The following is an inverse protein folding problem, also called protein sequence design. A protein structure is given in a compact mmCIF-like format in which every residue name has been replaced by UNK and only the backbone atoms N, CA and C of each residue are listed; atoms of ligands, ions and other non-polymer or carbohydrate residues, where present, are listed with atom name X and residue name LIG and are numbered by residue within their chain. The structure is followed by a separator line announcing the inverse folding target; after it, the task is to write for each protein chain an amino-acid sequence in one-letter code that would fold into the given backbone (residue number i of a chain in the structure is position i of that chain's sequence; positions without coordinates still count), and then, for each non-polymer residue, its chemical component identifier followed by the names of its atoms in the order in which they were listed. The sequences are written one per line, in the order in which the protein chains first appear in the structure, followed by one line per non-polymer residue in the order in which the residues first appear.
data_IF_810269510397
#
_entry.id   IF_810269510397
#
_cell.length_a   1.000
_cell.length_b   1.000
_cell.length_c   1.000
_cell.angle_alpha   90.00
_cell.angle_beta   90.00
_cell.angle_gamma   90.00
#
_symmetry.space_group_name_H-M   'P 1'
#
loop_
_entity.id
_entity.type
_entity.pdbx_description
1 polymer ?
#
# COMPACT_ATOMS: atom_id res chain seq x y z
N UNK A 1 10.82 7.91 -11.06
CA UNK A 1 9.81 7.70 -11.91
C UNK A 1 10.08 6.18 -13.03
N UNK A 2 8.64 5.16 -13.12
CA UNK A 2 8.59 4.33 -14.39
C UNK A 2 7.09 4.97 -15.28
N UNK A 3 6.59 4.09 -16.76
CA UNK A 3 5.51 4.25 -17.13
C UNK A 3 4.56 4.07 -15.83
N UNK A 4 4.80 3.08 -15.18
CA UNK A 4 3.13 2.75 -14.16
C UNK A 4 2.92 3.69 -13.57
N UNK A 5 3.97 3.92 -13.07
CA UNK A 5 4.02 5.57 -12.10
C UNK A 5 3.09 6.35 -12.89
N UNK A 6 3.51 7.20 -13.87
CA UNK A 6 2.86 7.75 -14.96
C UNK A 6 1.43 7.85 -15.45
N UNK A 7 0.98 6.21 -15.67
CA UNK A 7 -0.13 6.41 -15.83
C UNK A 7 -1.28 6.19 -14.99
N UNK A 8 -1.13 5.75 -13.07
CA UNK A 8 -1.47 6.28 -12.57
C UNK A 8 -1.80 7.38 -12.07
N UNK A 9 -0.97 8.54 -12.16
CA UNK A 9 -0.96 9.53 -12.08
C UNK A 9 -1.62 11.04 -12.78
N UNK A 10 -1.34 9.58 -14.65
CA UNK A 10 -2.23 10.26 -15.47
C UNK A 10 -3.95 10.14 -15.69
N UNK A 11 -4.38 9.32 -14.44
CA UNK A 11 -5.26 8.72 -14.46
C UNK A 11 -6.84 9.55 -13.83
N UNK A 12 -7.60 9.63 -14.62
CA UNK A 12 -8.76 10.35 -13.95
C UNK A 12 -9.14 10.38 -12.94
N UNK A 13 -9.49 8.86 -12.26
CA UNK A 13 -10.05 8.52 -11.08
C UNK A 13 -8.78 8.37 -10.05
N UNK A 14 -7.37 8.83 -10.08
CA UNK A 14 -6.35 9.19 -9.09
C UNK A 14 -6.64 10.11 -8.72
N UNK A 15 -7.49 10.52 -7.27
CA UNK A 15 -8.02 11.55 -6.44
C UNK A 15 -6.76 11.38 -5.18
N UNK A 16 -6.80 13.17 -4.77
CA UNK A 16 -6.31 13.42 -3.13
C UNK A 16 -7.04 14.05 -2.76
N UNK A 17 -7.59 14.19 -1.45
CA UNK A 17 -8.16 14.44 -0.66
C UNK A 17 -7.83 16.02 -0.51
N UNK A 18 -9.34 16.66 -0.38
CA UNK A 18 -8.98 17.85 -0.29
C UNK A 18 -8.59 18.78 1.21
N UNK A 19 -8.83 17.49 1.90
CA UNK A 19 -8.61 17.75 3.10
C UNK A 19 -6.89 17.82 3.72
N UNK A 20 -5.97 18.55 4.43
CA UNK A 20 -5.33 18.00 4.86
C UNK A 20 -5.22 17.56 5.84
N UNK A 21 -4.82 16.25 6.48
CA UNK A 21 -4.79 15.22 7.45
C UNK A 21 -3.18 14.50 7.63
N UNK A 22 -2.93 14.45 8.66
CA UNK A 22 -1.78 13.15 9.40
C UNK A 22 -2.47 12.11 9.26
N UNK A 23 -1.64 11.01 8.32
CA UNK A 23 -1.84 9.82 8.28
C UNK A 23 -1.02 9.19 8.72
N UNK A 24 -1.24 8.09 9.82
CA UNK A 24 -0.17 7.37 10.49
C UNK A 24 -0.12 5.76 9.56
N UNK A 25 1.24 5.64 9.13
CA UNK A 25 1.63 4.27 8.43
C UNK A 25 2.08 3.44 9.44
N UNK A 26 1.67 2.22 9.14
CA UNK A 26 2.88 1.27 9.48
C UNK A 26 3.88 0.23 8.27
N UNK A 27 4.78 -0.43 8.56
CA UNK A 27 5.79 -1.24 7.68
C UNK A 27 5.39 -2.86 8.28
N UNK A 28 4.67 -3.39 7.92
CA UNK A 28 4.59 -4.67 7.99
C UNK A 28 5.18 -5.75 6.94
N UNK A 29 6.01 -6.82 7.52
CA UNK A 29 6.24 -8.33 6.87
C UNK A 29 5.33 -9.27 6.64
N UNK A 30 5.33 -10.04 5.63
CA UNK A 30 4.18 -11.35 5.84
C UNK A 30 4.43 -12.07 6.76
N UNK A 31 5.15 -12.59 7.22
CA UNK A 31 5.75 -13.17 8.77
C UNK A 31 4.55 -12.41 9.83
N UNK A 32 4.51 -11.52 9.65
CA UNK A 32 4.20 -10.29 10.79
C UNK A 32 2.45 -10.59 11.02
N UNK A 33 1.97 -10.62 9.84
CA UNK A 33 0.09 -10.57 10.08
C UNK A 33 0.10 -11.93 9.33
N UNK A 34 0.79 -13.20 9.91
CA UNK A 34 0.59 -14.50 9.72
C UNK A 34 0.66 -15.13 8.50
N UNK A 35 1.18 -14.14 7.64
CA UNK A 35 1.54 -14.83 5.93
C UNK A 35 3.18 -15.39 6.16
N UNK A 36 3.63 -16.21 6.74
CA UNK A 36 5.30 -16.60 6.83
C UNK A 36 5.51 -17.40 6.00
N UNK A 37 4.98 -18.30 4.62
CA UNK A 37 5.35 -18.49 3.17
C UNK A 37 4.51 -17.70 2.14
N UNK A 38 3.88 -16.68 2.61
CA UNK A 38 3.85 -15.61 1.54
C UNK A 38 2.06 -15.61 1.61
N UNK A 39 1.92 -14.96 0.47
CA UNK A 39 0.33 -15.11 0.04
C UNK A 39 -0.28 -14.27 -1.05
N UNK A 40 -0.86 -14.51 -1.70
CA UNK A 40 -2.02 -13.79 -2.13
C UNK A 40 -2.41 -11.98 -1.96
N UNK A 41 -2.60 -10.74 -3.06
CA UNK A 41 -2.79 -9.94 -2.72
C UNK A 41 -4.02 -9.53 -1.71
N UNK A 42 -4.86 -10.61 -1.83
CA UNK A 42 -6.11 -9.95 -1.24
C UNK A 42 -6.11 -11.22 0.16
N UNK A 43 -5.63 -12.45 0.50
CA UNK A 43 -4.98 -13.20 1.68
C UNK A 43 -4.30 -11.57 2.57
N UNK A 44 -3.66 -10.79 1.58
CA UNK A 44 -2.42 -10.03 2.79
C UNK A 44 -3.28 -8.95 2.87
N UNK A 45 -4.10 -8.79 1.98
CA UNK A 45 -5.42 -7.53 2.82
C UNK A 45 -6.36 -7.89 4.28
N UNK A 46 -6.61 -9.21 3.79
CA UNK A 46 -7.65 -9.91 4.93
C UNK A 46 -6.96 -9.98 5.82
N UNK A 47 -5.61 -10.12 5.93
CA UNK A 47 -4.89 -10.67 7.16
C UNK A 47 -4.62 -9.38 7.64
N UNK A 48 -4.31 -8.39 7.59
CA UNK A 48 -3.94 -7.11 7.80
C UNK A 48 -5.29 -6.50 8.26
N UNK A 49 -6.44 -6.46 7.77
CA UNK A 49 -8.07 -6.25 8.44
C UNK A 49 -8.08 -6.77 9.46
N UNK A 50 -7.70 -7.97 9.92
CA UNK A 50 -8.02 -9.07 11.01
C UNK A 50 -7.38 -8.13 12.35
N UNK A 51 -6.05 -7.72 11.93
CA UNK A 51 -5.24 -6.61 12.74
C UNK A 51 -5.55 -5.49 12.56
N UNK A 52 -6.92 -4.82 12.44
CA UNK A 52 -7.62 -3.23 12.32
C UNK A 52 -6.49 -2.41 11.64
N UNK A 53 -5.82 -3.33 10.28
CA UNK A 53 -4.75 -2.36 9.48
C UNK A 53 -5.83 -1.86 8.22
N UNK A 54 -5.65 -0.66 7.67
CA UNK A 54 -6.41 -0.50 6.36
C UNK A 54 -5.60 -0.28 5.27
N UNK A 55 -6.16 -0.93 4.27
CA UNK A 55 -5.69 0.25 2.80
C UNK A 55 -5.13 1.30 2.58
N UNK A 56 -4.44 1.43 2.08
CA UNK A 56 -3.47 3.13 2.17
C UNK A 56 -4.35 3.73 0.42
N UNK A 57 -4.86 4.70 1.15
CA UNK A 57 -5.21 5.87 -0.05
C UNK A 57 -3.90 5.85 -1.26
N UNK A 58 -3.94 5.71 -2.66
CA UNK A 58 -3.03 5.97 -3.35
C UNK A 58 -2.10 6.74 -3.11
N UNK A 59 -2.79 8.21 -2.58
CA UNK A 59 -1.60 9.48 -2.46
C UNK A 59 -1.21 9.61 -1.73
N UNK A 60 -0.74 8.74 -0.53
CA UNK A 60 0.18 8.16 0.64
C UNK A 60 1.03 7.60 -0.27
N UNK A 61 1.65 7.03 -1.34
CA UNK A 61 2.89 6.52 -1.50
C UNK A 61 3.47 7.98 -2.20
N UNK A 62 3.16 9.13 -2.99
CA UNK A 62 3.80 9.86 -3.23
C UNK A 62 4.40 11.23 -1.91
N UNK A 63 3.08 10.80 -0.96
CA UNK A 63 3.41 11.38 0.27
C UNK A 63 4.41 11.17 1.13
N UNK A 64 4.59 9.54 1.16
CA UNK A 64 5.32 8.51 1.97
C UNK A 64 6.72 8.87 1.60
N UNK A 65 6.77 8.99 0.00
CA UNK A 65 7.99 9.23 -0.95
C UNK A 65 8.61 11.28 -0.26
N UNK A 66 7.45 11.61 -0.43
CA UNK A 66 8.40 13.21 0.11
C UNK A 66 8.89 13.06 1.46
N UNK A 67 8.06 12.32 2.29
CA UNK A 67 8.47 12.61 3.82
C UNK A 67 9.42 12.02 3.88
N UNK A 68 9.60 10.92 3.50
CA UNK A 68 10.69 9.44 3.71
C UNK A 68 11.65 9.70 3.26
N UNK A 69 12.56 10.73 2.99
CA UNK A 69 14.04 10.61 2.46
C UNK A 69 15.34 10.13 3.24
N UNK A 70 14.87 9.64 3.91
CA UNK A 70 16.24 9.11 4.28
C UNK A 70 16.05 7.36 4.72
N UNK A 71 15.54 6.80 3.83
CA UNK A 71 14.92 5.51 3.77
C UNK A 71 16.37 4.61 3.36
N UNK A 72 16.19 3.47 4.71
CA UNK A 72 17.45 2.80 4.53
C UNK A 72 17.46 2.22 3.11
N UNK A 73 18.66 1.67 2.51
CA UNK A 73 18.77 0.83 1.12
C UNK A 73 17.73 -0.75 1.76
N UNK A 74 17.11 -1.46 1.07
CA UNK A 74 16.60 -2.31 1.23
C UNK A 74 15.67 -3.15 0.43
N UNK A 75 14.95 -4.17 1.07
CA UNK A 75 13.94 -4.70 0.02
C UNK A 75 12.58 -3.15 -0.56
N UNK A 76 11.61 -4.16 -1.05
CA UNK A 76 10.91 -3.14 -1.86
C UNK A 76 10.00 -2.76 -0.43
N UNK A 77 9.47 -1.79 -0.46
CA UNK A 77 8.39 -1.14 -0.04
C UNK A 77 7.13 -1.01 -0.53
N UNK A 78 6.13 -2.11 -0.28
CA UNK A 78 4.99 -1.94 -1.36
C UNK A 78 3.72 -1.37 -0.75
N UNK A 79 3.54 0.15 -1.01
CA UNK A 79 1.93 0.86 -0.53
C UNK A 79 0.59 -0.11 -0.73
N UNK A 80 0.24 -0.93 0.86
CA UNK A 80 -0.81 -1.67 0.18
C UNK A 80 -2.16 -1.06 -0.04
N UNK A 81 -2.34 -0.88 -1.47
CA UNK A 81 -3.63 -0.03 -2.12
C UNK A 81 -4.53 -0.63 -2.68
N UNK A 82 -5.44 -0.50 -3.15
CA UNK A 82 -6.85 -0.86 -3.89
C UNK A 82 -6.56 -0.38 -5.15
N UNK A 83 -6.66 -1.43 -6.23
CA UNK A 83 -6.20 -0.81 -7.26
C UNK A 83 -7.43 0.22 -8.05
N UNK A 84 -6.86 1.44 -8.60
CA UNK A 84 -7.75 1.91 -9.67
C UNK A 84 -9.12 1.58 -9.92
N UNK A 85 -8.85 1.12 -10.22
CA UNK A 85 -10.18 0.72 -11.59
C UNK A 85 -9.36 -0.88 -11.99
N UNK A 86 -10.63 -2.14 -11.88
CA UNK A 86 -10.09 -3.92 -12.22
C UNK A 86 -9.85 -3.35 -13.56
N UNK A 87 -8.68 -3.66 -14.21
CA UNK A 87 -8.71 -4.78 -15.29
C UNK A 87 -6.74 -4.90 -15.82
N UNK A 88 -6.65 -5.27 -16.88
CA UNK A 88 -5.24 -5.89 -17.38
C UNK A 88 -4.72 -5.02 -17.22
N UNK A 89 -4.70 -3.65 -17.90
CA UNK A 89 -4.01 -2.43 -18.46
C UNK A 89 -3.23 -1.36 -17.01
N UNK A 90 -4.43 -1.57 -16.01
CA UNK A 90 -4.42 -0.58 -15.03
C UNK A 90 -3.25 -1.32 -14.04
N UNK A 91 -2.23 -0.04 -13.40
CA UNK A 91 -0.95 -0.58 -12.99
C UNK A 91 -1.96 -0.84 -11.65
N UNK A 92 -1.60 -1.69 -10.54
CA UNK A 92 -2.42 -2.22 -9.18
C UNK A 92 -1.89 -1.31 -8.04
N UNK A 93 -0.81 -0.47 -8.07
CA UNK A 93 -0.09 0.59 -7.29
C UNK A 93 1.42 0.66 -7.16
N UNK A 94 1.39 1.55 -6.09
CA UNK A 94 3.05 2.08 -6.08
C UNK A 94 3.53 1.29 -4.90
N UNK A 95 4.93 1.70 -5.26
CA UNK A 95 6.16 0.96 -4.07
C UNK A 95 7.19 1.77 -4.32
N UNK A 96 8.09 1.91 -3.10
CA UNK A 96 8.92 2.99 -3.28
C UNK A 96 10.25 1.86 -2.34
N UNK A 97 11.45 2.34 -3.44
CA UNK A 97 12.79 1.79 -2.90
C UNK A 97 13.67 3.14 -3.19
N UNK A 98 15.63 2.22 -2.52
CA UNK A 98 16.22 2.63 -2.42
C UNK A 98 16.99 2.00 -2.73
N UNK A 99 18.23 2.61 -3.70
CA UNK A 99 18.90 1.68 -4.50
C UNK A 99 20.05 2.74 -4.83
N UNK A 100 21.54 2.18 -5.68
CA UNK A 100 22.42 2.89 -5.90
C UNK A 100 21.91 4.38 -6.80
N UNK A 101 20.79 4.43 -7.86
CA UNK A 101 20.63 5.29 -8.27
C UNK A 101 19.46 6.35 -7.85
N UNK A 102 18.94 6.09 -6.55
CA UNK A 102 18.41 6.87 -5.14
C UNK A 102 17.18 6.25 -5.14
N UNK A 103 16.28 7.83 -5.18
CA UNK A 103 15.03 7.29 -4.25
C UNK A 103 14.32 6.52 -4.96
N UNK A 104 13.27 5.80 -5.17
CA UNK A 104 12.27 5.79 -6.28
C UNK A 104 10.81 5.72 -5.51
N UNK A 105 9.62 6.10 -6.94
CA UNK A 105 8.64 5.86 -6.41
C UNK A 105 8.01 5.50 -7.82
N UNK A 106 8.07 4.45 -8.04
CA UNK A 106 7.26 3.27 -9.35
C UNK A 106 6.25 2.70 -9.06
N UNK A 107 4.92 2.70 -9.98
CA UNK A 107 4.14 2.05 -10.39
C UNK A 107 4.58 0.43 -10.32
N UNK A 108 3.43 -0.86 -10.61
CA UNK A 108 4.08 -1.94 -10.41
C UNK A 108 2.76 -3.10 -10.96
N UNK A 109 2.92 -3.46 -11.82
CA UNK A 109 1.66 -4.57 -12.09
C UNK A 109 2.00 -5.97 -11.25
N UNK A 110 1.18 -6.76 -10.96
CA UNK A 110 0.48 -7.63 -9.75
C UNK A 110 -0.18 -8.35 -10.22
N UNK A 111 -0.38 -9.24 -11.04
CA UNK A 111 -2.25 -10.22 -11.05
C UNK A 111 -2.64 -10.69 -9.91
N UNK A 112 -3.97 -10.86 -9.72
CA UNK A 112 -4.54 -11.45 -8.85
C UNK A 112 -4.07 -13.01 -7.90
N UNK A 113 -3.61 -13.57 -9.10
CA UNK A 113 -3.25 -15.00 -8.69
C UNK A 113 -1.36 -15.12 -8.41
N UNK A 114 -0.75 -13.76 -8.30
CA UNK A 114 0.30 -13.53 -8.45
C UNK A 114 0.49 -13.71 -6.39
N UNK A 115 1.35 -14.53 -6.21
CA UNK A 115 2.24 -14.78 -4.79
C UNK A 115 3.33 -14.26 -4.63
N UNK A 116 3.30 -13.02 -3.14
CA UNK A 116 4.29 -12.31 -2.60
C UNK A 116 4.79 -13.39 -1.62
N UNK A 117 6.18 -14.06 -2.09
CA UNK A 117 7.08 -14.24 -1.36
C UNK A 117 7.07 -13.64 -0.05
N UNK A 118 7.17 -14.41 1.51
CA UNK A 118 7.60 -13.58 2.75
C UNK A 118 8.88 -13.13 2.52
N UNK A 119 10.17 -12.96 2.00
CA UNK A 119 10.92 -11.84 1.91
C UNK A 119 10.99 -10.71 1.07
N UNK A 120 10.34 -11.05 -0.27
CA UNK A 120 10.53 -10.19 -0.88
C UNK A 120 9.92 -8.32 -1.01
N UNK A 121 8.89 -7.80 -0.46
CA UNK A 121 8.34 -6.49 0.32
C UNK A 121 7.98 -6.78 1.25
N UNK A 122 8.58 -5.73 2.55
CA UNK A 122 7.43 -5.12 3.08
C UNK A 122 6.19 -4.27 2.46
N UNK A 123 5.29 -4.37 3.10
CA UNK A 123 3.68 -3.13 2.94
C UNK A 123 3.64 -2.58 3.88
N UNK A 124 3.49 -1.04 3.58
CA UNK A 124 2.59 -0.31 4.32
C UNK A 124 1.55 -0.08 4.02
N UNK A 125 0.53 -0.12 5.32
CA UNK A 125 -0.85 -0.18 5.63
C UNK A 125 -0.70 1.07 6.60
N UNK A 126 -2.29 2.08 6.02
CA UNK A 126 -2.79 2.75 7.48
C UNK A 126 -2.90 2.42 8.59
N UNK A 127 -3.05 2.61 9.98
CA UNK A 127 -3.49 2.27 10.85
C UNK A 127 -4.64 3.29 10.92
N UNK A 128 -6.05 3.09 11.24
CA UNK A 128 -7.56 3.75 11.27
C UNK A 128 -7.25 4.85 11.91
N UNK A 129 -7.57 5.77 11.81
CA UNK A 129 -8.09 7.51 12.76
C UNK A 129 -8.40 6.87 13.65
N UNK A 130 -8.41 7.49 15.10
CA UNK A 130 -8.97 7.07 16.49
C UNK A 130 -10.24 7.34 16.52
N UNK A 131 -10.81 8.10 15.61
CA UNK A 131 -12.25 8.50 15.50
C UNK A 131 -12.90 7.50 14.81
N UNK A 132 -12.49 6.80 14.27
CA UNK A 132 -12.83 5.55 12.81
C UNK A 132 -13.44 4.09 13.95
N UNK A 133 -12.60 3.94 14.62
CA UNK A 133 -12.50 2.29 15.70
C UNK A 133 -14.15 2.88 16.42
N UNK A 134 -14.48 4.20 17.03
CA UNK A 134 -16.00 4.19 17.38
C UNK A 134 -16.93 4.47 16.78
N UNK A 135 -17.07 4.08 15.12
CA UNK A 135 -18.02 4.08 14.17
C UNK A 135 -18.21 2.52 13.81
N UNK A 136 -17.99 1.49 14.23
CA UNK A 136 -18.29 0.39 14.21
C UNK A 136 -19.98 -0.27 14.78
N UNK A 137 -21.23 -0.39 14.21
CA UNK A 137 -21.99 -0.38 14.25
C UNK A 137 -22.33 -1.81 15.43
N UNK A 138 -22.87 -0.91 16.98
CA UNK A 138 -23.34 -2.14 17.40
C UNK A 138 -24.53 -3.32 17.10
N UNK A 139 -24.11 -4.46 16.94
CA UNK A 139 -24.87 -5.41 16.42
C UNK A 139 -26.14 -5.44 17.13
N UNK A 140 -26.89 -5.02 16.15
CA UNK A 140 -28.64 -5.12 17.10
C UNK A 140 -29.14 -6.40 17.15
N UNK A 141 -29.11 -7.17 17.98
CA UNK A 141 -29.69 -8.87 18.28
C UNK A 141 -31.50 -8.14 18.55
#
# INVERSE_FOLDING_TARGET
MNDYARDLFADATFTISSEVRQVQVVLVSLPEIGLPAGGLFDEILSQAATLGLEPCPLEVAPHLRLSYLDQPRGPYLTVASLELRPGPETPNGFYLRHLDDGLWLRGYESGPENLYPPDFTDFVFVLPDEGSLMAAPAEQL
#
